data_IF_425273401982
#
_entry.id   IF_425273401982
#
_cell.length_a   1.000
_cell.length_b   1.000
_cell.length_c   1.000
_cell.angle_alpha   90.00
_cell.angle_beta   90.00
_cell.angle_gamma   90.00
#
_symmetry.space_group_name_H-M   'P 1'
#
loop_
_entity.id
_entity.type
_entity.pdbx_description
1 polymer ?
#
# COMPACT_ATOMS: atom_id res chain seq x y z
N UNK A 1 1.31 15.65 1.61
CA UNK A 1 1.26 14.49 0.58
C UNK A 1 0.65 13.34 1.70
N UNK A 2 -0.50 12.85 1.73
CA UNK A 2 -1.31 11.48 2.11
C UNK A 2 -0.39 10.91 1.68
N UNK A 3 -0.38 9.53 2.37
CA UNK A 3 0.78 8.45 1.92
C UNK A 3 -0.72 8.07 1.64
N UNK A 4 -0.84 7.22 0.30
CA UNK A 4 -1.25 6.44 -0.68
C UNK A 4 -0.58 5.45 -0.96
N UNK A 5 -1.27 3.71 -1.45
CA UNK A 5 -0.60 2.87 -1.89
C UNK A 5 -1.35 2.80 -3.16
N UNK A 6 -0.68 2.41 -4.17
CA UNK A 6 -0.94 1.77 -5.45
C UNK A 6 -1.46 0.38 -5.56
N UNK A 7 -2.23 -0.20 -5.68
CA UNK A 7 -2.93 -1.70 -6.09
C UNK A 7 -3.03 -2.16 -7.32
N UNK A 8 -2.70 -2.96 -8.11
CA UNK A 8 -3.39 -3.22 -9.45
C UNK A 8 -3.94 -4.01 -9.10
N UNK A 9 -4.97 -3.86 -10.16
CA UNK A 9 -6.36 -4.98 -9.78
C UNK A 9 -6.45 -5.80 -11.62
N UNK A 10 -6.84 -6.67 -11.91
CA UNK A 10 -6.69 -7.26 -13.24
C UNK A 10 -5.54 -7.87 -14.28
N UNK A 11 -5.44 -8.09 -15.41
CA UNK A 11 -6.26 -7.48 -16.28
C UNK A 11 -7.40 -8.51 -16.27
N UNK A 12 -8.36 -8.13 -16.87
CA UNK A 12 -9.71 -9.50 -17.59
C UNK A 12 -9.53 -9.25 -19.00
N UNK A 13 -9.25 -10.46 -19.52
CA UNK A 13 -9.63 -10.41 -21.39
C UNK A 13 -8.33 -11.51 -21.34
N UNK A 14 -7.75 -11.67 -22.75
CA UNK A 14 -6.92 -12.53 -23.28
C UNK A 14 -5.56 -12.04 -23.18
N UNK A 15 -4.72 -13.17 -23.18
CA UNK A 15 -3.19 -12.94 -23.11
C UNK A 15 -2.45 -12.50 -24.48
N UNK A 16 -3.01 -12.33 -25.69
CA UNK A 16 -2.19 -11.91 -26.45
C UNK A 16 -2.06 -10.62 -26.97
N UNK A 17 -0.65 -10.46 -27.32
CA UNK A 17 -0.95 -9.08 -27.41
C UNK A 17 0.30 -8.28 -26.90
N UNK A 18 0.68 -6.77 -26.90
CA UNK A 18 1.86 -6.17 -25.82
C UNK A 18 1.53 -5.93 -24.62
N UNK A 19 1.64 -6.00 -23.45
CA UNK A 19 1.45 -5.68 -22.03
C UNK A 19 1.92 -4.12 -22.42
N UNK A 20 1.30 -2.81 -22.10
CA UNK A 20 1.09 -1.67 -21.97
C UNK A 20 0.63 -1.12 -20.66
N UNK A 21 1.03 -0.03 -19.92
CA UNK A 21 0.53 0.08 -18.66
C UNK A 21 1.22 1.99 -18.44
N UNK A 22 -0.02 2.61 -17.87
CA UNK A 22 0.11 3.87 -17.03
C UNK A 22 1.11 3.89 -15.91
N UNK A 23 1.97 4.93 -16.21
CA UNK A 23 2.65 5.29 -14.46
C UNK A 23 2.47 6.25 -14.24
N UNK A 24 1.63 5.77 -12.57
CA UNK A 24 0.88 6.44 -11.85
C UNK A 24 1.32 7.33 -10.77
N UNK A 25 2.95 7.40 -10.99
CA UNK A 25 3.55 8.37 -9.72
C UNK A 25 3.03 10.07 -9.69
N UNK A 26 2.78 10.32 -9.53
CA UNK A 26 2.34 11.90 -9.25
C UNK A 26 1.60 12.15 -9.91
N UNK A 27 0.72 10.67 -9.99
CA UNK A 27 -0.81 11.35 -10.64
C UNK A 27 -2.09 11.87 -9.64
N UNK A 28 -2.51 12.79 -10.54
CA UNK A 28 -3.40 13.70 -9.73
C UNK A 28 -4.78 13.48 -9.61
N UNK A 29 -4.91 12.76 -10.92
CA UNK A 29 -6.51 12.70 -11.32
C UNK A 29 -6.24 11.91 -12.93
N UNK A 30 -7.32 10.93 -13.35
CA UNK A 30 -7.59 11.29 -14.52
C UNK A 30 -8.96 11.90 -14.79
N UNK A 31 -8.71 12.84 -16.39
CA UNK A 31 -9.44 13.79 -16.47
C UNK A 31 -10.42 13.52 -17.76
N UNK A 32 -10.21 12.51 -18.63
CA UNK A 32 -10.78 12.04 -19.55
C UNK A 32 -10.69 10.75 -20.12
N UNK A 33 -11.76 10.20 -20.35
CA UNK A 33 -11.13 9.15 -21.46
C UNK A 33 -11.88 8.61 -22.53
N UNK A 34 -10.88 8.40 -23.70
CA UNK A 34 -11.07 7.94 -24.67
C UNK A 34 -11.24 6.70 -25.89
N UNK A 35 -12.33 6.11 -26.05
CA UNK A 35 -12.94 4.45 -25.97
C UNK A 35 -12.71 4.50 -27.82
N UNK A 36 -12.14 3.28 -28.39
CA UNK A 36 -12.47 3.03 -30.10
C UNK A 36 -13.17 1.60 -29.87
N UNK A 37 -14.36 1.57 -30.46
CA UNK A 37 -15.37 0.01 -29.78
C UNK A 37 -15.79 0.04 -31.63
N UNK A 38 -16.75 -0.84 -30.77
CA UNK A 38 -17.43 -1.74 -32.16
C UNK A 38 -18.21 -2.91 -31.97
N UNK A 39 -17.47 -4.37 -32.73
CA UNK A 39 -18.30 -4.91 -31.59
C UNK A 39 -17.21 -5.08 -30.55
N UNK A 40 -15.54 -4.69 -30.48
CA UNK A 40 -15.26 -5.15 -29.48
C UNK A 40 -14.38 -3.40 -29.38
N UNK A 41 -13.59 -3.93 -27.65
CA UNK A 41 -12.93 -2.37 -27.68
C UNK A 41 -11.50 -2.79 -28.81
N UNK A 42 -11.53 -1.46 -29.43
CA UNK A 42 -10.41 -1.18 -30.57
C UNK A 42 -9.21 -0.29 -29.65
N UNK A 43 -9.38 0.53 -29.34
CA UNK A 43 -8.05 1.07 -28.38
C UNK A 43 -9.28 1.67 -27.14
N UNK A 44 -8.27 2.37 -26.24
CA UNK A 44 -7.86 3.01 -25.39
C UNK A 44 -7.15 4.22 -24.94
N UNK A 45 -7.09 4.94 -24.61
CA UNK A 45 -6.77 6.21 -24.35
C UNK A 45 -7.13 7.22 -22.82
N UNK A 46 -5.90 6.94 -22.12
CA UNK A 46 -6.57 7.69 -20.63
C UNK A 46 -5.61 9.21 -20.93
N UNK A 47 -6.50 10.22 -20.81
CA UNK A 47 -5.74 11.80 -20.48
C UNK A 47 -5.64 12.20 -18.75
N UNK A 48 -4.95 12.26 -18.46
CA UNK A 48 -4.66 13.04 -16.61
C UNK A 48 -4.15 13.89 -16.62
N UNK A 49 -3.52 14.14 -15.39
CA UNK A 49 -2.96 15.28 -14.65
C UNK A 49 -2.17 14.54 -13.78
N UNK A 50 -0.87 14.89 -14.45
CA UNK A 50 0.69 14.60 -13.30
C UNK A 50 1.12 15.54 -13.02
N UNK A 51 1.58 15.82 -11.26
CA UNK A 51 2.23 16.89 -10.89
C UNK A 51 1.93 18.07 -11.49
N UNK A 52 -0.05 18.30 -11.67
CA UNK A 52 -0.21 19.54 -12.15
C UNK A 52 -0.45 19.79 -13.54
N UNK A 53 0.03 18.73 -14.19
CA UNK A 53 0.43 19.12 -15.90
C UNK A 53 -0.46 17.99 -16.69
N UNK A 54 -1.01 18.09 -17.58
CA UNK A 54 -2.08 17.44 -18.55
C UNK A 54 -0.73 16.30 -19.09
N UNK A 55 -1.55 15.22 -19.66
CA UNK A 55 -0.79 14.24 -20.15
C UNK A 55 -1.70 13.09 -20.51
N UNK A 56 -0.99 11.90 -21.37
CA UNK A 56 -1.58 11.25 -22.33
C UNK A 56 -1.09 9.84 -22.10
N UNK A 57 -1.68 8.49 -21.78
CA UNK A 57 -1.06 7.02 -22.28
C UNK A 57 -0.74 6.68 -23.94
N UNK A 58 -1.10 8.00 -24.52
CA UNK A 58 -1.41 7.74 -26.02
C UNK A 58 -2.15 6.30 -25.95
N UNK A 59 -2.59 6.13 -27.60
CA UNK A 59 -3.72 5.15 -27.79
C UNK A 59 -2.49 4.08 -27.83
N UNK A 60 -3.58 2.97 -26.72
CA UNK A 60 -3.33 1.69 -27.10
C UNK A 60 -4.35 1.00 -27.73
N UNK A 61 -3.83 -0.14 -28.47
CA UNK A 61 -4.56 -0.62 -29.78
C UNK A 61 -4.76 0.22 -30.87
N UNK A 62 -6.10 -0.46 -31.69
CA UNK A 62 -6.12 0.61 -33.09
C UNK A 62 -7.47 1.00 -33.15
N UNK A 63 -7.45 2.14 -34.15
CA UNK A 63 -8.29 2.55 -34.74
C UNK A 63 -9.07 1.70 -35.91
N UNK A 64 -9.56 0.66 -35.08
CA UNK A 64 -10.58 0.09 -36.35
C UNK A 64 -11.93 -0.17 -35.40
N UNK A 65 -12.51 0.73 -34.76
CA UNK A 65 -13.67 0.97 -34.27
C UNK A 65 -14.54 1.06 -34.98
N UNK A 66 -16.12 1.18 -35.58
CA UNK A 66 -16.88 1.86 -35.94
C UNK A 66 -17.25 3.05 -35.18
N UNK A 67 -17.20 3.07 -34.10
CA UNK A 67 -17.56 4.36 -32.79
C UNK A 67 -16.57 5.01 -32.05
N UNK A 68 -16.37 5.83 -31.68
CA UNK A 68 -15.59 6.87 -30.55
C UNK A 68 -16.26 6.94 -30.10
N UNK A 69 -16.08 7.02 -28.22
CA UNK A 69 -16.58 7.67 -27.39
C UNK A 69 -15.81 8.27 -26.14
N UNK A 70 -16.17 9.18 -26.19
CA UNK A 70 -15.28 10.33 -25.10
C UNK A 70 -15.97 10.31 -23.93
N UNK A 71 -15.51 10.62 -22.70
CA UNK A 71 -16.10 11.68 -21.58
C UNK A 71 -14.81 12.26 -21.18
N UNK A 72 -15.49 13.09 -19.89
CA UNK A 72 -14.82 14.08 -19.03
C UNK A 72 -15.51 13.83 -17.41
N UNK A 73 -14.23 13.93 -16.78
CA UNK A 73 -14.21 13.92 -15.33
C UNK A 73 -14.42 15.20 -15.17
N UNK A 74 -15.58 16.00 -14.34
CA UNK A 74 -15.41 16.64 -13.54
C UNK A 74 -13.94 16.78 -11.75
N UNK A 75 -14.07 18.01 -12.04
CA UNK A 75 -12.73 18.47 -10.98
C UNK A 75 -12.49 17.17 -10.02
N UNK A 76 -13.85 17.01 -9.81
CA UNK A 76 -14.10 15.73 -8.14
C UNK A 76 -14.77 14.68 -8.36
N UNK A 77 -15.17 14.48 -9.80
CA UNK A 77 -15.47 13.11 -10.34
C UNK A 77 -14.27 12.35 -10.48
N UNK A 78 -14.28 11.09 -9.54
CA UNK A 78 -12.95 10.19 -10.16
C UNK A 78 -14.07 8.50 -10.21
N UNK A 79 -12.97 7.73 -10.98
CA UNK A 79 -13.59 6.52 -11.23
C UNK A 79 -13.63 5.64 -9.96
N UNK A 80 -14.32 4.50 -9.63
CA UNK A 80 -14.76 3.84 -8.61
C UNK A 80 -14.79 2.22 -8.82
N UNK A 81 -15.18 2.16 -10.03
CA UNK A 81 -15.38 1.27 -10.61
C UNK A 81 -14.96 0.89 -12.29
N UNK A 82 -14.70 -0.33 -12.66
CA UNK A 82 -15.02 -0.37 -14.37
C UNK A 82 -14.88 -1.82 -14.36
N UNK A 83 -16.70 -2.21 -15.16
CA UNK A 83 -17.24 -2.90 -15.42
C UNK A 83 -17.44 -3.28 -17.19
N UNK A 84 -16.99 -4.66 -17.34
CA UNK A 84 -16.91 -4.91 -19.02
C UNK A 84 -17.43 -6.63 -18.85
N UNK A 85 -17.11 -6.70 -20.23
CA UNK A 85 -17.47 -8.24 -20.71
C UNK A 85 -16.02 -8.18 -21.69
N UNK A 86 -15.80 -9.67 -21.79
CA UNK A 86 -14.49 -10.68 -22.30
C UNK A 86 -15.05 -11.52 -23.32
N UNK A 87 -15.19 -11.92 -24.72
CA UNK A 87 -15.15 -13.03 -24.93
C UNK A 87 -14.36 -13.71 -26.19
N UNK A 88 -14.44 -15.18 -26.49
CA UNK A 88 -14.06 -14.77 -28.03
C UNK A 88 -14.74 -14.12 -28.99
N UNK A 89 -13.90 -13.32 -30.13
CA UNK A 89 -14.23 -12.91 -31.54
C UNK A 89 -13.45 -13.05 -32.38
N UNK A 90 -13.50 -14.44 -33.28
CA UNK A 90 -13.24 -14.74 -34.45
C UNK A 90 -11.76 -15.02 -33.81
N UNK A 91 -11.55 -16.07 -33.15
CA UNK A 91 -10.50 -16.76 -32.57
C UNK A 91 -9.20 -15.96 -31.11
N UNK A 92 -9.84 -15.08 -31.18
CA UNK A 92 -8.98 -13.99 -30.24
C UNK A 92 -9.88 -13.68 -29.12
N UNK A 93 -9.62 -13.67 -27.58
CA UNK A 93 -10.42 -13.49 -26.67
C UNK A 93 -10.11 -11.66 -26.37
N UNK A 94 -11.30 -10.95 -26.93
CA UNK A 94 -10.75 -9.72 -26.57
C UNK A 94 -11.92 -9.16 -25.51
N UNK A 95 -11.48 -7.80 -25.05
CA UNK A 95 -12.38 -6.95 -24.10
C UNK A 95 -13.56 -6.50 -25.32
N UNK A 96 -14.99 -6.72 -24.86
CA UNK A 96 -15.89 -6.99 -25.68
C UNK A 96 -16.40 -5.33 -25.48
N UNK A 97 -16.54 -5.34 -24.38
CA UNK A 97 -17.58 -3.45 -23.31
C UNK A 97 -16.85 -3.25 -22.03
N UNK A 98 -16.59 -2.06 -22.12
CA UNK A 98 -16.25 -1.50 -20.89
C UNK A 98 -17.54 -0.06 -20.22
N UNK A 99 -17.55 -0.43 -18.89
CA UNK A 99 -18.90 0.84 -18.44
C UNK A 99 -17.77 1.00 -17.31
N UNK A 100 -17.58 2.48 -16.58
CA UNK A 100 -17.04 3.41 -16.08
C UNK A 100 -18.16 3.75 -14.86
N UNK A 101 -17.33 2.96 -13.64
CA UNK A 101 -18.98 3.93 -12.59
C UNK A 101 -17.87 5.00 -11.80
N UNK A 102 -18.41 6.03 -11.35
CA UNK A 102 -17.45 7.08 -11.02
C UNK A 102 -18.22 7.43 -9.01
N UNK A 103 -17.52 8.32 -8.81
CA UNK A 103 -18.66 8.64 -7.24
C UNK A 103 -19.76 10.01 -7.75
N UNK A 104 -20.31 9.82 -8.98
CA UNK A 104 -21.41 10.81 -9.49
C UNK A 104 -22.17 10.04 -10.47
N UNK A 105 -21.57 9.61 -11.51
CA UNK A 105 -22.33 8.79 -12.67
C UNK A 105 -21.85 7.93 -12.99
N UNK A 106 -22.35 6.85 -14.05
CA UNK A 106 -21.96 5.91 -14.84
C UNK A 106 -21.57 6.73 -16.83
N UNK A 107 -20.97 5.87 -16.67
CA UNK A 107 -20.81 5.95 -18.45
C UNK A 107 -20.47 4.96 -19.80
N UNK A 108 -20.98 4.64 -20.71
CA UNK A 108 -21.17 3.25 -21.13
C UNK A 108 -22.60 2.83 -21.24
N UNK A 109 -22.34 1.50 -21.26
CA UNK A 109 -21.37 0.50 -21.75
C UNK A 109 -21.05 0.85 -22.74
N UNK A 110 -19.92 1.08 -23.77
CA UNK A 110 -19.19 1.05 -24.79
C UNK A 110 -18.58 0.09 -25.52
N UNK A 111 -18.91 -0.96 -26.40
CA UNK A 111 -19.18 -2.31 -27.21
C UNK A 111 -20.30 -2.71 -27.19
N UNK A 112 -19.85 -4.13 -27.28
CA UNK A 112 -21.28 -5.01 -26.78
C UNK A 112 -20.90 -6.04 -25.52
N UNK A 113 -21.94 -5.67 -24.42
CA UNK A 113 -22.43 -6.84 -23.46
C UNK A 113 -22.45 -8.23 -23.68
N UNK A 114 -21.20 -8.73 -24.05
CA UNK A 114 -21.03 -10.48 -24.46
C UNK A 114 -19.76 -10.93 -23.89
N UNK A 115 -20.73 -12.16 -23.20
CA UNK A 115 -19.63 -13.68 -23.10
C UNK A 115 -19.56 -13.32 -21.32
N UNK A 116 -18.13 -13.66 -20.78
CA UNK A 116 -17.72 -13.01 -19.11
C UNK A 116 -17.58 -11.68 -19.00
N UNK A 117 -18.56 -11.60 -17.83
CA UNK A 117 -18.61 -10.24 -17.46
C UNK A 117 -17.44 -10.10 -15.90
N UNK A 118 -16.91 -8.82 -16.01
CA UNK A 118 -16.22 -8.42 -15.26
C UNK A 118 -16.14 -7.39 -14.52
N UNK A 119 -15.75 -7.15 -12.85
CA UNK A 119 -16.13 -5.67 -12.34
C UNK A 119 -14.75 -5.65 -11.53
N UNK A 120 -14.13 -4.64 -11.75
CA UNK A 120 -12.65 -3.87 -11.11
C UNK A 120 -13.13 -2.81 -10.32
N UNK A 121 -13.05 -3.50 -9.12
CA UNK A 121 -13.91 -2.44 -8.10
C UNK A 121 -12.56 -1.79 -6.91
N UNK A 122 -12.89 -0.64 -7.14
CA UNK A 122 -11.93 0.25 -5.64
C UNK A 122 -12.71 -0.17 -4.94
N UNK A 123 -12.42 -0.83 -3.95
CA UNK A 123 -13.24 -1.25 -2.43
C UNK A 123 -13.10 0.35 -1.34
N UNK A 124 -11.94 0.41 -2.04
CA UNK A 124 -11.61 1.83 -0.68
C UNK A 124 -10.62 2.92 -2.01
N UNK A 125 -10.73 4.14 -1.92
CA UNK A 125 -10.17 5.15 -2.44
C UNK A 125 -10.69 5.53 -4.05
N UNK A 126 -9.63 5.20 -5.06
CA UNK A 126 -10.49 5.36 -6.13
C UNK A 126 -9.52 5.00 -7.64
N UNK A 127 -10.12 4.72 -8.62
CA UNK A 127 -8.76 4.37 -9.85
C UNK A 127 -8.36 5.59 -9.89
N UNK A 128 -6.75 5.16 -10.29
CA UNK A 128 -6.09 6.05 -10.99
C UNK A 128 -5.39 6.30 -12.19
N UNK A 129 -5.51 5.09 -12.56
CA UNK A 129 -4.55 4.41 -13.91
C UNK A 129 -4.96 3.21 -14.06
N UNK A 130 -4.60 3.01 -15.37
CA UNK A 130 -4.93 1.66 -16.52
C UNK A 130 -3.48 0.80 -16.50
N UNK A 131 -3.72 -0.57 -17.02
CA UNK A 131 -2.90 -1.21 -17.37
C UNK A 131 -3.85 -2.11 -18.45
N UNK A 132 -3.35 -2.60 -19.88
CA UNK A 132 -3.75 -3.15 -20.66
C UNK A 132 -3.12 -4.12 -20.94
N UNK A 133 -3.49 -5.27 -21.72
CA UNK A 133 -2.66 -6.40 -22.80
C UNK A 133 -3.70 -5.65 -24.22
N UNK A 134 -2.65 -5.08 -25.27
CA UNK A 134 -2.93 -4.94 -27.08
C UNK A 134 -2.73 -5.25 -28.05
N UNK A 135 -3.35 -5.93 -28.90
CA UNK A 135 -2.81 -6.21 -30.39
C UNK A 135 -3.34 -5.30 -30.90
N UNK A 136 -4.68 -5.69 -31.70
CA UNK A 136 -5.26 -5.30 -33.00
C UNK A 136 -6.56 -4.44 -31.78
N UNK A 137 -7.05 -5.26 -30.64
CA UNK A 137 -8.01 -4.73 -29.84
C UNK A 137 -7.22 -4.80 -28.57
N UNK A 138 -8.32 -3.99 -27.68
CA UNK A 138 -7.66 -4.21 -26.26
C UNK A 138 -8.28 -5.78 -25.93
N UNK A 139 -7.11 -6.65 -25.61
CA UNK A 139 -7.02 -7.93 -25.25
C UNK A 139 -7.92 -8.34 -23.50
N UNK A 140 -6.74 -7.03 -22.76
CA UNK A 140 -7.25 -7.77 -21.60
C UNK A 140 -7.37 -6.28 -21.30
N UNK A 141 -8.05 -5.75 -19.81
CA UNK A 141 -7.57 -4.51 -19.27
C UNK A 141 -7.74 -4.43 -17.89
N UNK A 142 -7.05 -4.03 -17.04
CA UNK A 142 -6.85 -4.09 -15.81
C UNK A 142 -6.32 -2.38 -15.12
N UNK A 143 -6.82 -2.05 -13.98
CA UNK A 143 -6.54 -0.65 -13.22
C UNK A 143 -5.76 -0.58 -12.15
N UNK A 144 -5.19 0.56 -11.93
CA UNK A 144 -4.62 0.31 -10.72
C UNK A 144 -5.39 1.61 -9.44
N UNK A 145 -5.57 0.95 -8.44
CA UNK A 145 -6.17 1.71 -7.36
C UNK A 145 -5.32 2.40 -6.23
N UNK A 146 -5.46 3.78 -6.39
CA UNK A 146 -4.62 4.76 -5.41
C UNK A 146 -5.93 4.53 -3.98
N UNK A 147 -5.21 3.64 -2.85
CA UNK A 147 -5.96 3.30 -1.45
C UNK A 147 -5.31 4.53 -1.01
N UNK A 148 -6.36 5.40 0.30
CA UNK A 148 -5.61 6.00 0.87
C UNK A 148 -5.16 4.67 2.14
N UNK A 149 -3.35 5.43 2.29
CA UNK A 149 -2.81 4.76 3.69
C UNK A 149 -3.38 5.22 5.08
N UNK A 150 -3.39 4.15 5.28
CA UNK A 150 -4.47 4.47 6.62
C UNK A 150 -3.10 4.70 8.03
N UNK A 151 -2.53 4.96 7.25
CA UNK A 151 -0.40 4.62 8.46
C UNK A 151 0.26 5.22 7.43
N UNK A 152 1.40 6.15 8.12
CA UNK A 152 2.71 6.42 7.36
C UNK A 152 3.58 5.60 8.12
N UNK A 153 4.48 5.31 7.32
CA UNK A 153 5.82 4.49 7.56
C UNK A 153 7.13 5.72 7.72
N UNK A 154 7.75 5.77 9.52
CA UNK A 154 8.79 6.43 10.14
C UNK A 154 9.89 5.45 10.14
N UNK A 155 11.17 5.61 9.85
CA UNK A 155 12.34 5.41 10.02
C UNK A 155 12.67 3.99 8.77
N UNK A 156 13.53 3.32 8.84
CA UNK A 156 13.80 2.90 10.42
C UNK A 156 15.21 3.52 10.60
N UNK A 157 15.33 3.43 11.99
CA UNK A 157 16.50 3.73 12.80
C UNK A 157 17.92 2.97 13.23
N UNK A 158 18.87 2.75 12.73
CA UNK A 158 20.14 1.22 12.89
C UNK A 158 20.84 1.39 12.04
N UNK A 159 21.27 -0.12 11.98
CA UNK A 159 22.04 -0.49 10.86
C UNK A 159 21.18 -1.30 9.57
N UNK A 160 22.30 -1.55 8.14
CA UNK A 160 22.05 -1.83 7.21
C UNK A 160 21.68 -3.42 7.25
N UNK A 161 22.37 -4.29 8.53
CA UNK A 161 22.62 -5.61 8.57
C UNK A 161 20.77 -6.50 8.41
N UNK A 162 21.31 -7.69 8.46
CA UNK A 162 19.92 -8.63 8.75
C UNK A 162 18.81 -8.55 7.49
N UNK A 163 17.69 -9.49 7.73
CA UNK A 163 17.26 -9.63 6.78
C UNK A 163 15.73 -8.74 7.01
N UNK A 164 14.66 -8.38 6.26
CA UNK A 164 13.50 -7.43 6.58
C UNK A 164 12.53 -7.72 6.91
N UNK A 165 11.97 -7.13 8.04
CA UNK A 165 10.57 -7.89 8.93
C UNK A 165 10.08 -6.39 8.48
N UNK A 166 8.39 -6.66 8.42
CA UNK A 166 7.36 -5.95 8.29
C UNK A 166 6.24 -5.98 8.77
N UNK A 167 5.49 -5.78 9.48
CA UNK A 167 4.07 -5.83 9.97
C UNK A 167 3.28 -5.44 9.00
N UNK A 168 1.89 -6.65 8.34
CA UNK A 168 1.09 -6.21 7.26
C UNK A 168 -0.22 -5.25 8.37
N UNK A 169 -0.17 -4.16 8.54
CA UNK A 169 -0.87 -3.56 9.69
C UNK A 169 -2.72 -3.19 8.89
N UNK A 170 -2.85 -3.92 7.74
CA UNK A 170 -4.07 -3.52 7.49
C UNK A 170 -5.39 -4.44 8.37
N UNK A 171 -5.96 -4.12 8.63
CA UNK A 171 -7.29 -4.22 9.42
C UNK A 171 -6.71 -4.23 11.22
N UNK A 172 -5.24 -3.78 11.82
CA UNK A 172 -5.09 -3.95 12.85
C UNK A 172 -6.06 -2.59 13.18
N UNK A 173 -6.47 -3.18 14.51
CA UNK A 173 -7.07 -2.40 15.22
C UNK A 173 -6.45 -1.14 16.60
N UNK A 174 -5.40 -2.11 17.19
CA UNK A 174 -4.29 -1.52 18.06
C UNK A 174 -3.24 -3.12 18.46
N UNK A 175 -1.98 -2.18 18.90
CA UNK A 175 -1.41 -3.26 19.78
C UNK A 175 -1.41 -3.25 20.90
N UNK A 176 -1.58 -4.84 21.94
CA UNK A 176 -2.21 -5.15 22.93
C UNK A 176 -0.84 -5.06 23.79
N UNK A 177 0.41 -5.56 23.34
CA UNK A 177 1.55 -6.03 24.31
C UNK A 177 2.35 -6.15 23.13
N UNK A 178 3.65 -5.51 23.99
CA UNK A 178 5.53 -5.56 23.77
C UNK A 178 6.01 -6.23 24.21
N UNK A 179 6.58 -7.30 23.90
CA UNK A 179 7.95 -8.22 24.78
C UNK A 179 9.25 -7.57 24.11
N UNK A 180 9.76 -7.40 24.69
CA UNK A 180 11.51 -6.44 24.38
C UNK A 180 12.26 -7.94 24.85
N UNK A 181 12.89 -7.88 24.75
CA UNK A 181 13.92 -9.42 24.96
C UNK A 181 15.37 -8.14 24.77
N UNK A 182 16.23 -8.31 25.60
CA UNK A 182 17.31 -7.44 26.32
C UNK A 182 18.61 -8.47 27.00
N UNK A 183 19.97 -7.98 26.44
CA UNK A 183 20.86 -8.34 27.48
C UNK A 183 21.40 -8.14 29.16
N UNK A 184 21.69 -8.65 29.63
CA UNK A 184 21.93 -9.02 30.93
C UNK A 184 22.87 -7.86 31.50
N UNK A 185 23.98 -7.09 31.10
CA UNK A 185 25.27 -6.60 31.26
C UNK A 185 26.11 -6.06 30.28
N UNK A 186 26.43 -7.08 28.81
CA UNK A 186 27.11 -6.30 27.83
C UNK A 186 26.19 -6.67 26.56
N UNK A 187 26.35 -5.90 25.84
CA UNK A 187 25.78 -6.18 24.42
C UNK A 187 23.61 -6.20 23.77
N UNK A 188 23.33 -5.72 24.79
CA UNK A 188 21.78 -5.80 24.43
C UNK A 188 21.33 -5.76 23.13
N UNK A 189 20.88 -6.67 22.50
CA UNK A 189 19.90 -6.62 21.18
C UNK A 189 19.12 -6.63 22.00
N UNK A 190 17.90 -5.61 21.16
CA UNK A 190 16.83 -5.57 21.60
C UNK A 190 15.75 -6.18 20.47
N UNK A 191 15.43 -7.33 20.49
CA UNK A 191 14.51 -8.69 20.17
C UNK A 191 13.08 -7.88 20.22
N UNK A 192 12.41 -8.01 19.33
CA UNK A 192 11.15 -7.23 19.47
C UNK A 192 9.91 -8.51 19.69
N UNK A 193 8.90 -8.11 20.24
CA UNK A 193 7.58 -9.81 19.75
C UNK A 193 6.46 -8.79 20.22
N UNK A 194 5.65 -8.54 19.20
CA UNK A 194 4.40 -7.38 19.22
C UNK A 194 3.16 -8.42 18.90
N UNK A 195 2.02 -8.03 19.81
CA UNK A 195 0.86 -8.81 19.72
C UNK A 195 -0.17 -7.34 19.64
N UNK A 196 -1.22 -7.84 18.73
CA UNK A 196 -2.15 -6.53 18.48
C UNK A 196 -3.35 -7.22 18.06
N UNK A 197 -4.33 -6.50 17.55
CA UNK A 197 -5.67 -6.98 17.76
C UNK A 197 -5.73 -6.82 16.46
N UNK A 198 -6.20 -7.34 15.00
CA UNK A 198 -6.70 -7.26 13.72
C UNK A 198 -7.83 -8.20 13.78
N UNK A 199 -8.49 -7.32 12.66
CA UNK A 199 -10.11 -7.40 12.89
C UNK A 199 -11.42 -7.87 13.91
N UNK A 200 -10.71 -8.14 15.26
CA UNK A 200 -11.17 -8.17 16.32
C UNK A 200 -10.56 -9.47 16.89
N UNK A 201 -9.25 -9.96 16.19
CA UNK A 201 -8.83 -11.31 16.90
C UNK A 201 -7.53 -11.20 16.90
N UNK A 202 -6.71 -11.73 18.14
CA UNK A 202 -5.64 -11.25 18.68
C UNK A 202 -4.35 -12.22 17.83
N UNK A 203 -3.30 -11.28 17.21
CA UNK A 203 -2.34 -11.81 16.43
C UNK A 203 -0.82 -11.81 17.15
N UNK A 204 -0.14 -12.49 16.66
CA UNK A 204 1.66 -11.55 17.24
C UNK A 204 2.29 -11.96 16.23
N UNK A 205 3.04 -11.01 16.17
CA UNK A 205 4.58 -11.20 15.09
C UNK A 205 5.45 -12.62 15.72
N UNK A 206 6.37 -12.86 14.40
CA UNK A 206 7.81 -14.00 15.11
C UNK A 206 8.52 -12.59 16.00
N UNK A 207 9.23 -13.57 16.28
CA UNK A 207 10.08 -12.68 17.61
C UNK A 207 11.41 -12.02 16.56
N UNK A 208 11.72 -10.42 16.54
CA UNK A 208 12.50 -10.20 15.70
C UNK A 208 13.76 -10.07 16.37
N UNK A 209 15.21 -10.56 15.98
CA UNK A 209 16.33 -10.74 16.37
C UNK A 209 16.49 -11.44 17.69
N UNK A 210 17.73 -11.66 18.26
CA UNK A 210 17.92 -13.24 19.37
C UNK A 210 16.86 -13.16 20.18
N UNK A 211 17.27 -14.59 21.14
CA UNK A 211 16.72 -14.77 22.23
C UNK A 211 16.73 -13.76 23.48
N UNK A 212 17.95 -12.84 23.41
CA UNK A 212 18.39 -12.10 24.63
C UNK A 212 18.74 -12.85 25.69
N UNK A 213 19.22 -12.32 27.11
CA UNK A 213 19.13 -12.73 27.83
C UNK A 213 18.18 -12.85 29.37
N UNK A 214 17.12 -11.97 28.72
CA UNK A 214 15.87 -11.50 29.90
C UNK A 214 14.82 -10.90 28.57
N UNK A 215 13.82 -11.42 29.08
CA UNK A 215 12.57 -10.64 28.80
C UNK A 215 11.74 -9.97 29.26
N UNK A 216 11.41 -8.72 29.06
CA UNK A 216 10.66 -7.95 29.80
C UNK A 216 9.03 -7.44 29.03
N UNK A 217 8.05 -7.81 29.43
CA UNK A 217 6.56 -7.82 28.84
C UNK A 217 5.41 -6.70 29.35
N UNK A 218 5.13 -6.05 28.94
CA UNK A 218 4.22 -5.08 29.05
C UNK A 218 3.03 -4.89 28.52
N UNK A 219 2.24 -4.65 29.29
CA UNK A 219 0.42 -4.61 28.18
C UNK A 219 0.19 -3.35 28.08
N UNK A 220 -0.40 -2.87 26.97
CA UNK A 220 -1.37 -1.50 27.36
C UNK A 220 -2.60 -1.70 27.65
N UNK A 221 -3.51 -0.99 28.39
CA UNK A 221 -4.00 -0.82 28.92
C UNK A 221 -5.80 -0.72 27.35
N UNK A 222 -6.88 -1.10 27.64
CA UNK A 222 -8.20 -1.07 26.50
C UNK A 222 -7.70 0.46 25.58
N UNK A 223 -7.43 1.74 26.34
CA UNK A 223 -7.45 3.02 26.05
C UNK A 223 -5.78 3.86 25.81
N UNK A 224 -4.71 2.76 26.23
CA UNK A 224 -3.40 3.49 25.79
C UNK A 224 -3.53 2.77 24.70
N UNK A 225 -2.07 3.48 24.18
CA UNK A 225 -1.64 3.58 22.61
C UNK A 225 -0.15 4.55 22.70
N UNK A 226 0.95 3.86 22.01
CA UNK A 226 1.65 4.03 22.01
C UNK A 226 1.87 5.32 21.17
N UNK A 227 2.46 6.50 21.55
CA UNK A 227 2.80 7.60 20.85
C UNK A 227 4.00 7.89 19.94
N UNK A 228 5.08 7.55 20.97
CA UNK A 228 6.51 7.34 20.20
C UNK A 228 7.25 6.29 20.78
N UNK A 229 8.13 5.95 19.94
CA UNK A 229 9.14 4.96 20.41
C UNK A 229 10.73 6.44 20.32
N UNK A 230 11.41 6.00 21.16
CA UNK A 230 12.55 6.42 21.55
C UNK A 230 13.82 5.08 21.69
N UNK A 231 15.32 5.56 21.58
CA UNK A 231 15.78 4.44 21.58
C UNK A 231 17.70 5.18 21.37
N UNK A 232 18.28 4.39 21.34
CA UNK A 232 19.52 4.55 20.73
C UNK A 232 20.17 3.83 20.18
N UNK A 233 20.77 4.28 18.95
CA UNK A 233 21.30 2.53 18.10
C UNK A 233 23.00 2.99 18.38
N UNK A 234 24.20 2.38 17.88
CA UNK A 234 25.47 2.07 18.05
C UNK A 234 26.06 1.09 17.83
N UNK A 235 27.26 0.99 17.91
CA UNK A 235 28.22 -0.15 17.74
C UNK A 235 27.98 -1.30 18.30
N UNK A 236 28.00 -2.35 18.05
CA UNK A 236 27.87 -3.94 18.88
C UNK A 236 28.76 -4.79 18.60
N UNK A 237 30.29 -4.54 18.88
CA UNK A 237 31.64 -5.45 18.13
C UNK A 237 31.12 -4.64 17.03
N UNK A 238 31.27 -4.91 15.88
CA UNK A 238 31.51 -4.60 14.42
C UNK A 238 29.79 -4.35 13.98
N UNK A 239 29.07 -4.61 14.71
CA UNK A 239 27.41 -4.29 14.07
C UNK A 239 26.96 -3.23 14.39
N UNK A 240 26.04 -2.14 13.61
CA UNK A 240 25.71 -1.19 14.10
C UNK A 240 24.21 -1.65 13.99
N UNK A 241 23.67 -1.26 15.11
CA UNK A 241 22.50 -1.60 16.15
C UNK A 241 21.66 -1.20 16.97
N UNK A 242 19.96 -1.41 16.85
CA UNK A 242 19.41 -0.57 18.05
C UNK A 242 20.04 -1.60 19.45
N UNK A 243 20.43 -0.67 20.51
CA UNK A 243 20.64 -0.88 21.38
C UNK A 243 19.92 -0.31 23.09
N UNK A 244 18.86 0.22 22.62
CA UNK A 244 17.89 0.55 23.71
C UNK A 244 16.49 1.49 22.85
N UNK A 245 15.47 0.61 23.33
CA UNK A 245 14.15 1.15 23.51
C UNK A 245 13.35 1.82 24.33
N UNK A 246 12.64 2.80 24.09
CA UNK A 246 11.81 3.42 24.87
C UNK A 246 10.48 3.64 24.44
N UNK A 247 9.28 3.45 25.62
CA UNK A 247 7.91 3.57 24.53
C UNK A 247 7.46 4.71 25.09
N UNK A 248 6.72 5.67 24.43
CA UNK A 248 5.91 6.65 25.15
C UNK A 248 4.48 6.17 24.77
N UNK A 249 3.70 6.16 25.74
CA UNK A 249 2.03 6.07 25.64
C UNK A 249 1.38 7.67 25.98
N UNK A 250 0.06 7.16 25.13
CA UNK A 250 -0.65 8.54 26.14
C UNK A 250 -0.97 8.44 27.44
N UNK A 251 -0.72 7.02 27.81
CA UNK A 251 -0.77 7.43 29.51
C UNK A 251 0.73 7.61 30.92
N UNK A 252 1.57 7.40 29.69
CA UNK A 252 3.39 7.40 30.27
C UNK A 252 4.26 7.01 29.64
N UNK A 253 5.42 6.40 30.14
CA UNK A 253 6.41 6.18 29.42
C UNK A 253 7.02 4.49 30.18
N UNK A 254 7.27 3.82 28.92
CA UNK A 254 7.44 2.18 29.28
C UNK A 254 9.30 1.83 29.05
N UNK A 255 9.79 1.32 29.76
CA UNK A 255 11.48 1.12 29.60
C UNK A 255 12.23 2.46 30.56
N UNK A 256 13.44 2.85 29.68
CA UNK A 256 14.15 2.27 28.91
C UNK A 256 14.46 0.63 28.89
N UNK A 257 14.36 -0.12 27.91
CA UNK A 257 15.20 -1.68 27.62
C UNK A 257 16.24 -1.93 26.97
N UNK A 258 17.42 -2.47 27.38
CA UNK A 258 18.98 -2.05 26.90
C UNK A 258 19.54 -1.11 27.49
N UNK A 259 20.49 -0.41 26.63
CA UNK A 259 21.60 0.31 27.02
C UNK A 259 21.76 1.66 26.20
N UNK A 260 21.27 2.63 26.89
CA UNK A 260 21.15 4.26 26.40
C UNK A 260 22.57 4.57 25.87
N UNK A 261 23.38 4.17 25.12
CA UNK A 261 24.54 4.06 24.68
C UNK A 261 24.48 4.16 22.99
N UNK A 262 25.26 5.79 22.60
CA UNK A 262 25.26 5.77 21.08
C UNK A 262 24.60 6.88 20.71
N UNK A 263 24.08 6.65 19.43
CA UNK A 263 23.57 7.99 19.17
C UNK A 263 22.03 8.07 19.16
N UNK A 264 21.24 9.15 19.86
CA UNK A 264 19.76 8.60 20.10
C UNK A 264 18.64 8.54 18.90
N UNK A 265 17.63 8.03 19.01
CA UNK A 265 16.32 8.44 17.85
C UNK A 265 15.33 8.56 18.18
N UNK A 266 14.56 9.16 18.07
CA UNK A 266 13.28 9.03 18.51
C UNK A 266 11.97 9.04 16.79
N UNK A 267 10.98 8.37 16.90
CA UNK A 267 10.12 7.90 15.97
C UNK A 267 8.64 8.39 16.69
N UNK A 268 7.99 9.04 16.61
CA UNK A 268 7.21 9.61 16.99
C UNK A 268 5.76 9.82 16.24
N UNK A 269 5.12 10.00 16.57
CA UNK A 269 3.82 9.40 15.27
C UNK A 269 2.73 10.93 15.44
N UNK A 270 3.61 11.94 16.00
CA UNK A 270 3.14 13.38 16.18
C UNK A 270 1.57 13.58 16.53
N UNK A 271 0.88 13.01 17.48
CA UNK A 271 -0.41 13.29 17.99
C UNK A 271 -1.59 12.20 17.51
N UNK A 272 -0.64 11.29 16.76
CA UNK A 272 -1.23 9.50 16.30
C UNK A 272 -0.82 8.65 17.49
N UNK A 273 -1.57 7.66 16.99
CA UNK A 273 -1.16 6.15 17.68
C UNK A 273 0.36 5.06 16.69
N UNK A 274 1.04 4.17 16.78
CA UNK A 274 1.80 3.11 16.22
C UNK A 274 0.85 2.60 16.45
N UNK A 275 0.72 1.61 15.34
CA UNK A 275 -0.15 0.69 15.33
C UNK A 275 0.85 -0.57 14.72
N UNK A 276 1.72 -0.48 14.39
CA UNK A 276 2.78 -1.33 13.73
C UNK A 276 4.30 -1.26 13.69
N UNK A 277 5.48 -1.92 13.53
CA UNK A 277 6.46 -2.04 12.91
C UNK A 277 6.81 -2.79 12.12
N UNK A 278 8.08 -1.80 11.57
CA UNK A 278 9.43 -2.43 10.76
C UNK A 278 10.78 -2.24 10.73
N UNK A 279 11.60 -2.81 10.31
CA UNK A 279 12.81 -3.49 10.57
C UNK A 279 13.60 -3.91 9.81
N UNK A 280 14.90 -4.36 10.52
CA UNK A 280 15.74 -5.48 10.30
C UNK A 280 16.19 -6.09 11.39
N UNK A 281 16.71 -7.59 10.97
CA UNK A 281 17.04 -8.03 12.32
C UNK A 281 17.94 -9.12 11.17
N UNK A 282 18.74 -9.90 12.18
CA UNK A 282 19.79 -11.12 12.19
C UNK A 282 19.12 -12.30 13.18
N UNK A 283 19.58 -13.11 13.05
CA UNK A 283 19.55 -14.22 13.96
C UNK A 283 19.85 -13.67 15.22
N UNK A 284 20.85 -13.22 15.77
CA UNK A 284 21.33 -12.82 16.68
C UNK A 284 21.15 -11.16 17.53
N UNK A 285 20.51 -10.17 16.33
CA UNK A 285 20.70 -8.62 16.37
C UNK A 285 18.99 -7.96 15.84
N UNK A 286 18.80 -6.99 16.41
CA UNK A 286 18.17 -6.06 16.20
C UNK A 286 18.72 -5.03 15.36
N UNK A 287 19.00 -5.33 14.02
CA UNK A 287 20.10 -4.18 13.29
C UNK A 287 19.43 -2.51 13.04
N UNK A 288 17.87 -2.42 12.87
CA UNK A 288 17.26 -1.11 12.53
C UNK A 288 15.75 -2.04 13.01
N UNK A 289 15.09 -0.43 13.63
CA UNK A 289 13.81 -0.44 13.39
C UNK A 289 12.89 0.73 12.94
N UNK A 290 11.64 0.66 12.24
CA UNK A 290 10.45 1.71 12.25
C UNK A 290 9.60 1.51 12.63
N UNK A 291 8.30 2.56 12.24
CA UNK A 291 7.17 2.40 13.45
C UNK A 291 6.06 2.88 11.92
N UNK A 292 5.10 1.84 12.18
CA UNK A 292 3.56 2.56 11.59
C UNK A 292 2.75 3.23 12.27
N UNK A 293 2.78 4.52 11.94
CA UNK A 293 1.50 5.91 12.89
C UNK A 293 0.45 5.70 12.13
N UNK A 294 -0.34 5.86 12.79
CA UNK A 294 -2.01 5.62 12.24
C UNK A 294 -1.90 7.60 11.58
N UNK A 295 -2.85 6.98 10.22
CA UNK A 295 -3.13 8.65 9.62
C UNK A 295 -4.27 8.83 10.40
N UNK A 296 -5.06 10.42 10.88
CA UNK A 296 -6.16 9.93 11.21
C UNK A 296 -6.28 11.13 9.84
N UNK A 297 -7.80 10.62 8.98
CA UNK A 297 -8.43 11.31 8.33
C UNK A 297 -8.88 12.94 8.95
N UNK A 298 -8.42 13.59 9.15
CA UNK A 298 -8.97 14.81 9.03
C UNK A 298 -10.08 15.33 8.15
N UNK A 299 -11.47 14.77 8.69
CA UNK A 299 -12.58 15.13 7.75
C UNK A 299 -12.91 16.80 7.34
#
# INVERSE_FOLDING_TARGET
>A
MKASTIVKLGPCGGTAGDSKYMNCDGINRIAKISISHGAGICSFTAHYIRNGREESTGQWGNYYGSDISEFELQPNEYIISVKGHYSNWREWIIVRSLKFVTNMRTFGPYGQEEGIAFELTATSGRIVGFHVISGKHIEALGVYVKVPTKFKKLGPCGGGGGAEKYMDCDGISRIVKITVHHGGTIDSVTALTVRFLRNGREESTEQWGGKGANATEFNLQPTEYITSVKGYVGYYQQWFVVKSLKFETNLGTIGPYGKEEGMPFELAALGSEIIGFHGRCSSGLLDCLGVYAKVHNIH
#
